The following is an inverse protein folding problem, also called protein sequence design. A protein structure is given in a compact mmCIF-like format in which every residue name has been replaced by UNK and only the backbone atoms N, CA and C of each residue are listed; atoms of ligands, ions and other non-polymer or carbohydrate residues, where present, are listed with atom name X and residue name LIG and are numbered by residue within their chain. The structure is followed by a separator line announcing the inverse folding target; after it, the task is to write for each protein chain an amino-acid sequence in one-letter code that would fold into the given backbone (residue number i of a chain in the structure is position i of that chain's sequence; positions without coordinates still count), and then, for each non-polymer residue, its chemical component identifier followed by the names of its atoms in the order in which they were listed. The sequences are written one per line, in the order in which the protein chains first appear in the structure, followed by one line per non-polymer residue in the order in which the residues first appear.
data_IF_734316475749
#
_entry.id   IF_734316475749
#
_cell.length_a   1.000
_cell.length_b   1.000
_cell.length_c   1.000
_cell.angle_alpha   90.00
_cell.angle_beta   90.00
_cell.angle_gamma   90.00
#
_symmetry.space_group_name_H-M   'P 1'
#
loop_
_entity.id
_entity.type
_entity.pdbx_description
1 polymer ?
#
# COMPACT_ATOMS: atom_id res chain seq x y z
N UNK A 1 28.64 5.72 -29.01
CA UNK A 1 27.79 4.31 -28.96
C UNK A 1 27.77 4.25 -27.44
N UNK A 2 28.31 4.22 -26.84
CA UNK A 2 29.20 3.77 -25.50
C UNK A 2 29.21 4.63 -24.29
N UNK A 3 28.42 5.48 -24.37
CA UNK A 3 28.68 6.95 -23.42
C UNK A 3 27.38 7.30 -22.58
N UNK A 4 26.30 6.37 -23.39
CA UNK A 4 24.95 6.58 -22.58
C UNK A 4 24.78 5.31 -21.79
N UNK A 5 25.24 4.14 -21.81
CA UNK A 5 25.38 2.66 -21.50
C UNK A 5 25.84 2.47 -19.74
N UNK A 6 26.82 3.41 -19.57
CA UNK A 6 27.62 3.87 -18.18
C UNK A 6 26.90 4.49 -17.11
N UNK A 7 25.13 5.01 -17.39
CA UNK A 7 25.41 6.22 -16.46
C UNK A 7 23.86 5.54 -16.13
N UNK A 8 23.82 4.92 -16.61
CA UNK A 8 22.20 3.63 -15.94
C UNK A 8 22.29 2.46 -15.27
N UNK A 9 24.46 1.99 -15.70
CA UNK A 9 24.72 1.09 -14.48
C UNK A 9 24.72 2.21 -13.07
N UNK A 10 23.38 2.31 -12.69
CA UNK A 10 23.48 3.34 -11.18
C UNK A 10 23.85 2.12 -10.04
N UNK A 11 24.93 2.47 -9.28
CA UNK A 11 25.56 1.42 -8.29
C UNK A 11 24.38 1.29 -7.36
N UNK A 12 23.45 0.48 -7.87
CA UNK A 12 22.70 -0.10 -6.64
C UNK A 12 23.00 -0.81 -5.97
N UNK A 13 24.49 -0.90 -5.83
CA UNK A 13 25.20 -1.39 -4.32
C UNK A 13 25.36 -0.38 -3.64
N UNK A 14 24.31 0.26 -3.00
CA UNK A 14 24.41 0.97 -1.39
C UNK A 14 24.36 -0.44 -0.22
N UNK A 15 25.23 -0.42 0.63
CA UNK A 15 24.88 -1.18 2.04
C UNK A 15 23.39 -0.56 2.60
N UNK A 16 22.11 -1.35 1.74
CA UNK A 16 20.93 -1.33 2.40
C UNK A 16 21.21 -1.30 4.00
N UNK A 17 20.76 -0.38 4.46
CA UNK A 17 20.66 -0.59 6.23
C UNK A 17 19.91 -1.62 6.55
N UNK A 18 20.57 -2.53 7.21
CA UNK A 18 19.68 -3.58 7.74
C UNK A 18 18.25 -3.59 8.34
N UNK A 19 18.35 -1.89 9.22
CA UNK A 19 17.58 -1.99 9.70
C UNK A 19 16.02 -1.74 8.46
N UNK A 20 16.20 -1.21 6.93
CA UNK A 20 15.27 -0.51 6.67
C UNK A 20 14.88 -2.28 5.52
N UNK A 21 15.76 -3.24 5.77
CA UNK A 21 15.45 -4.61 5.42
C UNK A 21 14.36 -5.40 6.42
N UNK A 22 14.73 -4.83 7.50
CA UNK A 22 13.93 -5.32 8.60
C UNK A 22 12.14 -4.70 8.52
N UNK A 23 12.47 -3.66 8.24
CA UNK A 23 11.03 -3.09 8.08
C UNK A 23 10.31 -3.20 6.74
N UNK A 24 11.25 -3.60 5.54
CA UNK A 24 10.60 -4.46 4.34
C UNK A 24 10.06 -6.18 4.50
N UNK A 25 10.36 -6.59 5.42
CA UNK A 25 9.95 -8.10 5.93
C UNK A 25 8.64 -7.75 6.69
N UNK A 26 8.44 -6.33 7.30
CA UNK A 26 7.37 -6.19 8.65
C UNK A 26 5.95 -5.82 7.61
N UNK A 27 6.58 -5.13 6.05
CA UNK A 27 5.44 -5.01 5.11
C UNK A 27 4.93 -5.78 4.31
N UNK A 28 6.50 -6.89 4.24
CA UNK A 28 5.77 -8.23 3.35
C UNK A 28 5.06 -8.80 4.31
N UNK A 29 5.17 -9.57 5.18
CA UNK A 29 3.87 -9.84 6.07
C UNK A 29 2.61 -9.04 5.75
N UNK A 30 2.54 -8.05 6.39
CA UNK A 30 0.82 -7.15 5.73
C UNK A 30 0.85 -6.98 4.74
N UNK A 31 1.39 -7.34 3.51
CA UNK A 31 1.02 -6.95 2.44
C UNK A 31 0.58 -8.49 1.78
N UNK A 32 1.46 -9.51 2.34
CA UNK A 32 0.69 -11.03 2.37
C UNK A 32 -0.93 -10.90 2.86
N UNK A 33 -1.04 -10.26 4.20
CA UNK A 33 -1.63 -10.79 5.07
C UNK A 33 -2.86 -9.79 4.67
N UNK A 34 -2.72 -9.18 3.91
CA UNK A 34 -4.28 -8.07 3.03
C UNK A 34 -4.10 -8.21 1.93
N UNK A 35 -3.84 -8.66 1.07
CA UNK A 35 -3.88 -9.15 -0.72
C UNK A 35 -4.10 -10.68 -1.03
N UNK A 36 -3.54 -11.50 -0.10
CA UNK A 36 -3.77 -12.88 -0.34
C UNK A 36 -5.05 -13.24 -0.08
N UNK A 37 -5.63 -12.87 0.38
CA UNK A 37 -7.75 -12.74 0.31
C UNK A 37 -7.91 -13.00 -0.85
N UNK A 38 -7.69 -11.69 -1.53
CA UNK A 38 -7.99 -12.35 -3.54
C UNK A 38 -7.92 -13.09 -3.81
N UNK A 39 -6.81 -14.11 -4.01
CA UNK A 39 -6.46 -15.32 -4.39
C UNK A 39 -7.24 -16.67 -4.00
N UNK A 40 -7.61 -16.42 -2.27
CA UNK A 40 -8.23 -17.07 -1.60
C UNK A 40 -9.35 -17.67 -1.16
N UNK A 41 -10.19 -16.09 -1.63
CA UNK A 41 -11.32 -16.35 -1.04
C UNK A 41 -12.14 -17.78 -1.10
N UNK A 42 -12.48 -17.84 -2.55
CA UNK A 42 -13.09 -19.19 -2.75
C UNK A 42 -13.51 -20.48 -2.06
N UNK A 43 -11.52 -20.07 -1.45
CA UNK A 43 -10.92 -21.81 -1.16
C UNK A 43 -11.82 -21.60 0.46
N UNK A 44 -11.80 -20.27 0.75
CA UNK A 44 -12.16 -20.20 2.31
C UNK A 44 -14.12 -19.97 2.18
N UNK A 45 -14.81 -19.65 1.12
CA UNK A 45 -16.48 -19.23 1.27
C UNK A 45 -16.10 -21.23 1.41
N UNK A 46 -16.15 -21.89 -0.06
CA UNK A 46 -16.06 -23.06 0.42
C UNK A 46 -16.07 -24.13 1.61
N UNK A 47 -14.81 -24.00 2.13
CA UNK A 47 -14.71 -24.46 3.28
C UNK A 47 -15.06 -24.26 4.24
N UNK A 48 -15.91 -23.26 4.34
CA UNK A 48 -16.96 -22.91 5.49
C UNK A 48 -18.31 -23.31 5.05
N UNK A 49 -18.79 -23.01 4.02
CA UNK A 49 -19.88 -23.22 3.69
C UNK A 49 -20.54 -22.14 4.16
N UNK A 50 -19.80 -20.70 3.41
CA UNK A 50 -20.32 -19.84 3.47
C UNK A 50 -20.89 -18.94 1.95
N UNK A 51 -21.12 -17.86 1.33
CA UNK A 51 -21.44 -17.45 0.07
C UNK A 51 -19.76 -16.67 0.08
N UNK A 52 -19.33 -16.60 -1.47
CA UNK A 52 -18.26 -15.32 -1.93
C UNK A 52 -18.37 -13.93 -1.55
N UNK A 53 -19.71 -13.50 -1.20
CA UNK A 53 -19.72 -11.95 -0.49
C UNK A 53 -19.76 -12.05 0.95
N UNK A 54 -20.34 -13.14 1.10
CA UNK A 54 -20.13 -13.29 2.92
C UNK A 54 -18.42 -13.02 3.22
N UNK A 55 -17.85 -13.91 2.57
CA UNK A 55 -16.31 -14.15 2.72
C UNK A 55 -15.28 -12.75 2.60
N UNK A 56 -15.99 -12.04 1.18
CA UNK A 56 -15.76 -10.97 1.01
C UNK A 56 -15.71 -9.85 2.12
N UNK A 57 -16.85 -10.43 3.42
CA UNK A 57 -16.32 -9.32 4.55
C UNK A 57 -15.34 -9.54 5.68
N UNK A 58 -14.32 -10.32 5.29
CA UNK A 58 -12.99 -10.82 5.83
C UNK A 58 -12.39 -9.35 5.07
N UNK A 59 -12.23 -9.39 4.11
CA UNK A 59 -11.61 -8.19 3.31
C UNK A 59 -11.58 -6.83 4.52
N UNK A 60 -12.84 -6.25 4.18
CA UNK A 60 -13.87 -5.46 4.49
C UNK A 60 -13.28 -5.07 6.64
N UNK A 61 -13.15 -6.48 7.18
CA UNK A 61 -13.07 -6.48 8.69
C UNK A 61 -11.70 -6.07 8.90
N UNK A 62 -10.30 -7.11 7.87
CA UNK A 62 -9.22 -6.19 7.93
C UNK A 62 -8.92 -4.62 7.29
N UNK A 63 -9.51 -4.38 6.36
CA UNK A 63 -10.01 -2.88 6.30
C UNK A 63 -10.52 -2.28 7.81
N UNK A 64 -11.67 -2.44 7.68
CA UNK A 64 -11.48 -1.99 9.54
C UNK A 64 -10.97 -2.05 10.50
N UNK A 65 -9.65 -2.76 10.72
CA UNK A 65 -8.91 -2.67 11.41
C UNK A 65 -7.85 -2.36 11.24
N UNK A 66 -7.59 -2.01 9.80
CA UNK A 66 -6.67 -1.12 9.55
C UNK A 66 -6.99 0.68 10.06
N UNK A 67 -8.43 0.83 9.70
CA UNK A 67 -8.66 2.30 10.19
C UNK A 67 -8.75 2.72 11.66
N UNK A 68 -8.90 2.01 12.54
CA UNK A 68 -9.02 1.55 14.17
C UNK A 68 -7.80 1.60 14.70
N UNK A 69 -6.70 0.66 14.07
CA UNK A 69 -5.78 0.55 14.42
C UNK A 69 -4.58 1.55 14.60
N UNK A 70 -4.13 1.78 13.93
CA UNK A 70 -3.60 3.23 13.14
C UNK A 70 -3.90 4.57 14.19
N UNK A 71 -4.39 4.90 14.40
CA UNK A 71 -4.84 5.84 15.54
C UNK A 71 -5.01 5.44 16.88
N UNK A 72 -5.81 3.99 16.60
CA UNK A 72 -5.34 3.52 18.51
C UNK A 72 -3.98 3.22 18.83
N UNK A 73 -3.30 2.76 18.28
CA UNK A 73 -1.88 2.43 18.42
C UNK A 73 -1.05 3.76 18.51
N UNK A 74 -1.22 4.73 18.30
CA UNK A 74 -0.85 6.19 18.49
C UNK A 74 -1.15 6.51 19.62
N UNK A 75 -2.24 6.23 19.90
CA UNK A 75 -2.80 7.27 21.34
C UNK A 75 -2.06 6.26 22.43
N UNK A 76 -1.87 4.58 22.43
CA UNK A 76 -1.08 3.88 23.47
C UNK A 76 0.07 3.79 23.36
N UNK A 77 0.82 4.11 22.44
CA UNK A 77 2.21 3.78 22.26
C UNK A 77 3.07 5.27 22.13
N UNK A 78 2.88 6.33 22.13
CA UNK A 78 2.89 7.75 21.96
C UNK A 78 4.39 7.85 22.26
N UNK A 79 4.58 7.26 23.81
CA UNK A 79 5.45 7.52 24.85
C UNK A 79 6.60 6.26 25.08
N UNK A 80 6.35 4.78 24.02
CA UNK A 80 7.24 4.35 24.01
C UNK A 80 8.46 4.57 22.59
N UNK A 81 9.84 3.92 23.21
CA UNK A 81 10.39 3.61 22.50
C UNK A 81 10.19 2.92 21.24
N UNK A 82 10.33 3.98 19.55
CA UNK A 82 9.64 3.48 18.64
C UNK A 82 10.00 1.70 18.17
N UNK A 83 11.91 0.85 18.56
CA UNK A 83 11.17 -0.28 18.51
C UNK A 83 10.78 -1.02 19.30
N UNK A 84 10.16 -1.24 20.30
CA UNK A 84 9.27 -1.55 21.51
C UNK A 84 7.73 -1.60 20.55
N UNK A 85 6.99 -0.16 20.36
CA UNK A 85 6.28 -0.13 19.15
C UNK A 85 6.22 -1.28 18.16
N UNK A 86 7.14 -0.73 17.10
CA UNK A 86 7.61 -2.07 15.67
C UNK A 86 7.53 -3.44 16.49
N UNK A 87 8.18 -3.99 17.91
CA UNK A 87 8.32 -4.83 18.38
C UNK A 87 6.33 -5.69 18.18
N UNK A 88 5.83 -5.07 19.29
CA UNK A 88 4.45 -5.28 19.56
C UNK A 88 3.44 -5.45 18.16
N UNK A 89 4.07 -4.50 17.18
CA UNK A 89 2.81 -4.86 16.12
C UNK A 89 3.34 -6.24 15.26
N UNK A 90 4.36 -6.23 15.06
CA UNK A 90 5.24 -7.61 14.69
C UNK A 90 4.09 -9.03 15.52
N UNK A 91 4.52 -8.62 16.83
CA UNK A 91 3.53 -9.57 17.77
C UNK A 91 2.06 -9.99 17.26
N UNK A 92 1.72 -8.72 17.26
CA UNK A 92 -0.32 -8.64 16.73
C UNK A 92 0.30 -8.90 15.37
N UNK A 93 1.01 -9.01 14.59
CA UNK A 93 0.94 -9.44 12.88
C UNK A 93 0.32 -10.76 13.28
N UNK A 94 1.72 -11.74 14.08
CA UNK A 94 2.00 -12.77 14.02
C UNK A 94 0.48 -13.90 14.81
N UNK A 95 0.37 -13.09 15.95
CA UNK A 95 -1.05 -13.49 16.85
C UNK A 95 -2.40 -13.35 16.10
N UNK A 96 -2.57 -12.01 14.99
CA UNK A 96 -3.86 -12.24 14.14
C UNK A 96 -4.04 -13.40 13.35
N UNK A 97 -2.80 -13.36 12.64
CA UNK A 97 -2.53 -14.50 11.44
C UNK A 97 -2.36 -16.18 12.16
N UNK A 98 -2.09 -16.13 13.40
CA UNK A 98 -1.83 -17.90 13.50
C UNK A 98 -3.11 -17.83 14.13
N UNK A 99 -4.25 -17.02 15.00
CA UNK A 99 -5.17 -17.34 15.60
C UNK A 99 -5.94 -17.32 13.74
N UNK A 100 -5.79 -16.74 12.73
CA UNK A 100 -6.68 -16.86 12.02
C UNK A 100 -6.72 -18.03 10.75
N UNK A 101 -5.10 -18.87 10.93
CA UNK A 101 -5.20 -19.58 10.51
C UNK A 101 -6.01 -21.05 11.45
N UNK A 102 -6.02 -21.26 12.84
CA UNK A 102 -6.76 -21.65 13.25
C UNK A 102 -7.97 -21.89 13.81
N UNK A 103 -8.55 -20.59 13.16
CA UNK A 103 -10.37 -20.15 13.06
C UNK A 103 -11.21 -21.56 12.70
N UNK A 104 -11.36 -21.84 13.66
CA UNK A 104 -12.81 -22.70 13.27
C UNK A 104 -14.38 -22.40 12.50
N UNK A 105 -14.27 -21.35 12.60
CA UNK A 105 -15.69 -20.84 11.71
C UNK A 105 -15.77 -19.58 11.26
N UNK A 106 -16.67 -19.09 10.23
CA UNK A 106 -16.45 -18.11 9.76
C UNK A 106 -16.02 -16.54 10.96
N UNK A 107 -17.03 -16.71 11.97
CA UNK A 107 -16.86 -15.60 12.95
C UNK A 107 -16.10 -14.90 13.73
N UNK A 108 -14.88 -16.15 14.21
CA UNK A 108 -13.61 -16.08 14.64
C UNK A 108 -12.84 -15.87 13.68
N UNK A 109 -12.92 -16.40 12.01
CA UNK A 109 -12.21 -15.79 11.35
C UNK A 109 -12.24 -14.40 10.81
N UNK A 110 -13.66 -13.75 10.80
CA UNK A 110 -13.50 -12.18 10.85
C UNK A 110 -13.34 -11.96 11.65
N UNK A 111 -13.21 -11.97 13.15
CA UNK A 111 -12.72 -11.63 14.23
C UNK A 111 -11.29 -11.23 14.12
N UNK A 112 -10.47 -12.66 13.83
CA UNK A 112 -9.15 -12.51 13.94
C UNK A 112 -8.51 -11.75 12.73
N UNK A 113 -9.51 -12.02 11.60
CA UNK A 113 -9.07 -10.55 10.20
C UNK A 113 -9.07 -9.19 11.03
N UNK A 114 -9.55 -8.65 11.37
CA UNK A 114 -9.95 -7.39 12.24
C UNK A 114 -9.11 -7.33 13.02
N UNK A 115 -8.42 -8.03 13.91
CA UNK A 115 -7.55 -7.79 14.65
C UNK A 115 -5.92 -8.07 13.59
N UNK A 116 -6.00 -8.68 12.94
CA UNK A 116 -5.04 -8.75 11.81
C UNK A 116 -4.84 -7.15 10.83
N UNK A 117 -5.51 -6.76 10.51
CA UNK A 117 -5.42 -5.52 10.57
C UNK A 117 -5.10 -4.05 11.10
N UNK A 118 -5.12 -4.38 12.30
CA UNK A 118 -4.79 -3.47 13.70
C UNK A 118 -3.66 -2.91 13.55
N UNK A 119 -2.43 -3.78 13.23
CA UNK A 119 -1.38 -3.51 13.35
C UNK A 119 -0.58 -2.96 12.07
N UNK A 120 -1.51 -2.86 11.16
CA UNK A 120 -0.84 -2.48 9.58
C UNK A 120 -0.94 -1.33 8.99
N UNK A 121 -1.98 -0.14 9.72
CA UNK A 121 -1.28 1.57 9.72
C UNK A 121 -0.71 2.49 10.54
N UNK A 122 -0.63 1.89 11.53
CA UNK A 122 0.31 2.01 12.87
C UNK A 122 1.85 1.37 12.02
N UNK A 123 2.06 -0.06 11.70
CA UNK A 123 3.47 -0.35 11.62
C UNK A 123 4.28 0.38 10.52
N UNK A 124 2.78 1.25 9.22
CA UNK A 124 3.69 1.86 8.15
C UNK A 124 3.74 3.37 8.96
N UNK A 125 3.23 3.76 9.93
CA UNK A 125 3.31 4.79 10.50
C UNK A 125 4.39 4.89 11.33
N UNK A 126 4.62 4.03 12.09
CA UNK A 126 6.06 3.75 12.73
C UNK A 126 7.02 3.55 11.84
N UNK A 127 6.89 2.72 11.38
CA UNK A 127 8.17 2.42 10.29
C UNK A 127 8.82 3.50 9.16
N UNK A 128 7.90 4.30 8.74
CA UNK A 128 8.06 5.33 8.66
C UNK A 128 9.03 6.32 9.25
N UNK A 129 8.73 6.85 10.27
CA UNK A 129 9.12 7.73 10.83
C UNK A 129 10.49 7.11 11.41
N UNK A 130 10.62 5.60 11.71
CA UNK A 130 12.08 4.79 12.07
C UNK A 130 13.37 5.17 10.19
N UNK A 131 12.31 4.41 9.00
CA UNK A 131 12.72 4.97 7.96
C UNK A 131 13.29 6.13 7.53
N UNK A 132 13.32 7.41 7.79
CA UNK A 132 13.15 8.68 7.67
C UNK A 132 14.46 8.66 9.10
N UNK A 133 14.35 8.23 9.99
CA UNK A 133 15.65 8.29 10.98
C UNK A 133 16.64 7.93 10.53
N UNK A 134 16.71 6.98 10.14
CA UNK A 134 18.27 5.61 9.59
C UNK A 134 18.47 6.01 8.32
N UNK A 135 18.11 7.03 7.45
CA UNK A 135 17.96 7.16 6.23
C UNK A 135 19.47 7.95 6.41
N UNK A 136 20.16 7.88 4.86
CA UNK A 136 21.00 8.49 4.69
C UNK A 136 20.64 10.63 4.42
N UNK A 137 21.45 10.91 4.75
CA UNK A 137 21.57 12.82 4.29
C UNK A 137 20.94 12.83 2.75
N UNK A 138 19.65 13.34 2.38
CA UNK A 138 19.30 13.30 1.66
C UNK A 138 18.83 12.39 0.51
N UNK A 139 18.22 10.96 1.31
CA UNK A 139 17.82 10.61 0.95
C UNK A 139 16.69 9.24 1.83
N UNK A 140 15.79 10.87 2.33
CA UNK A 140 14.57 10.22 2.81
C UNK A 140 13.21 9.03 2.21
N UNK A 141 13.31 9.96 1.25
CA UNK A 141 12.07 9.14 0.21
C UNK A 141 12.72 7.46 -0.46
N UNK A 142 14.27 7.51 -0.70
CA UNK A 142 14.60 6.27 -0.95
C UNK A 142 14.21 5.72 0.49
N UNK A 143 14.62 5.81 1.70
CA UNK A 143 14.42 4.55 2.48
C UNK A 143 12.78 4.46 2.60
N UNK A 144 12.02 4.93 2.64
CA UNK A 144 10.50 4.84 2.71
C UNK A 144 10.17 3.82 1.88
N UNK A 145 10.68 4.39 0.15
CA UNK A 145 10.37 3.74 -0.40
C UNK A 145 10.72 1.86 -0.24
N UNK A 146 11.76 1.64 0.31
CA UNK A 146 12.68 0.39 0.84
C UNK A 146 11.76 -0.15 1.89
N UNK A 147 11.16 0.53 2.61
CA UNK A 147 10.04 -0.21 3.58
C UNK A 147 9.07 -0.37 3.03
N UNK A 148 8.51 0.47 1.95
CA UNK A 148 7.39 -0.28 0.98
C UNK A 148 7.92 -0.97 0.01
N UNK A 149 9.03 -1.49 -0.39
CA UNK A 149 9.26 -2.73 -0.86
C UNK A 149 8.57 -3.97 -0.98
N UNK A 150 8.80 -4.10 0.67
CA UNK A 150 7.97 -5.98 0.85
C UNK A 150 6.65 -5.83 0.37
N UNK A 151 5.81 -4.94 0.64
CA UNK A 151 4.40 -4.45 0.38
C UNK A 151 4.03 -5.03 -1.05
N UNK A 152 5.01 -4.31 -1.90
CA UNK A 152 5.37 -4.77 -2.99
C UNK A 152 5.34 -5.93 -3.69
N UNK A 153 6.81 -6.44 -3.30
CA UNK A 153 7.26 -8.06 -2.87
C UNK A 153 6.01 -9.20 -2.97
N UNK A 154 4.99 -8.38 -1.69
CA UNK A 154 4.08 -9.08 -1.23
C UNK A 154 2.73 -9.50 -2.63
N UNK A 155 2.62 -8.58 -3.42
CA UNK A 155 1.66 -8.41 -4.58
C UNK A 155 2.41 -9.41 -5.88
N UNK A 156 3.71 -9.37 -5.90
CA UNK A 156 4.08 -10.04 -6.79
C UNK A 156 4.99 -11.39 -6.58
N UNK A 157 5.01 -11.69 -5.20
CA UNK A 157 4.85 -13.51 -5.23
C UNK A 157 4.35 -13.86 -3.87
N UNK A 158 3.98 -13.37 -3.00
CA UNK A 158 3.27 -13.39 -1.97
C UNK A 158 1.85 -14.21 -2.31
N UNK A 159 1.07 -13.22 -2.87
CA UNK A 159 -0.09 -13.25 -3.49
C UNK A 159 -0.37 -14.56 -4.23
N UNK A 160 0.30 -14.65 -5.23
CA UNK A 160 0.60 -16.43 -5.89
C UNK A 160 0.85 -17.42 -5.09
N UNK A 161 1.97 -17.07 -4.35
CA UNK A 161 2.14 -18.36 -3.83
C UNK A 161 1.07 -18.67 -2.42
N UNK A 162 0.71 -17.85 -2.22
CA UNK A 162 -0.79 -17.85 -0.89
C UNK A 162 -1.59 -18.49 -1.92
N UNK A 163 -2.04 -18.43 -3.08
CA UNK A 163 -2.96 -18.88 -3.77
C UNK A 163 -2.59 -20.42 -3.64
N UNK A 164 -1.76 -20.51 -4.74
CA UNK A 164 -1.20 -21.95 -4.98
C UNK A 164 -1.06 -22.73 -3.68
N UNK A 165 -0.81 -22.36 -2.43
CA UNK A 165 -0.49 -23.04 -1.03
C UNK A 165 -2.40 -23.54 -0.69
N UNK A 166 -3.11 -22.64 -0.94
CA UNK A 166 -4.40 -22.89 -0.48
C UNK A 166 -5.02 -23.59 -1.44
N UNK A 167 -4.93 -23.89 -2.57
CA UNK A 167 -5.05 -24.90 -3.54
C UNK A 167 -4.60 -25.98 -3.24
N UNK A 168 -3.26 -26.25 -3.14
CA UNK A 168 -2.36 -27.59 -2.68
C UNK A 168 -2.39 -28.10 -1.43
N UNK A 169 -2.46 -27.18 -0.34
CA UNK A 169 -2.91 -27.71 0.79
C UNK A 169 -4.20 -27.42 1.75
N UNK A 170 -4.02 -26.20 2.17
CA UNK A 170 -5.64 -25.53 2.35
C UNK A 170 -4.93 -23.91 2.83
N UNK A 171 -6.07 -22.94 2.94
CA UNK A 171 -6.33 -21.79 2.92
C UNK A 171 -5.32 -21.52 4.89
N UNK A 172 -5.54 -22.07 5.53
CA UNK A 172 -5.22 -22.26 6.61
C UNK A 172 -3.43 -22.16 6.78
N UNK A 173 -2.66 -23.12 5.84
CA UNK A 173 -1.72 -23.03 5.65
C UNK A 173 -0.71 -21.28 5.06
N UNK A 174 -1.85 -20.94 4.81
CA UNK A 174 -1.20 -19.51 3.78
C UNK A 174 -1.28 -18.47 4.74
N UNK A 175 -2.25 -18.50 5.79
CA UNK A 175 -2.37 -17.42 7.36
C UNK A 175 -1.05 -17.97 8.44
N UNK A 176 -1.03 -19.31 8.16
CA UNK A 176 0.20 -19.92 9.05
C UNK A 176 1.65 -19.66 8.88
N UNK A 177 1.71 -19.35 7.32
CA UNK A 177 2.79 -18.79 6.06
C UNK A 177 3.05 -17.30 6.80
N UNK A 178 1.91 -16.49 6.41
CA UNK A 178 1.95 -15.31 6.96
C UNK A 178 2.29 -14.75 8.21
N UNK A 179 2.25 -15.59 9.47
CA UNK A 179 2.59 -15.58 11.42
C UNK A 179 4.00 -15.66 11.17
N UNK A 180 4.57 -17.02 10.15
CA UNK A 180 5.70 -17.47 10.25
C UNK A 180 6.78 -16.53 9.67
N UNK A 181 6.02 -15.16 8.77
CA UNK A 181 6.97 -13.85 8.51
C UNK A 181 6.97 -13.27 8.89
N UNK A 182 5.55 -13.09 10.02
CA UNK A 182 5.55 -12.15 10.88
C UNK A 182 7.26 -11.95 11.91
N UNK A 183 6.83 -13.56 12.28
CA UNK A 183 8.32 -14.05 13.11
C UNK A 183 9.31 -13.60 13.08
N UNK A 184 9.63 -14.06 11.25
CA UNK A 184 10.58 -13.44 10.73
C UNK A 184 10.81 -11.70 10.99
N UNK A 185 9.92 -11.04 10.37
CA UNK A 185 10.08 -9.88 10.64
C UNK A 185 10.41 -9.02 12.04
N UNK A 186 9.55 -9.70 13.00
CA UNK A 186 9.78 -9.35 14.25
C UNK A 186 11.61 -9.61 14.92
N UNK A 187 11.80 -10.80 14.77
CA UNK A 187 13.58 -11.21 14.87
C UNK A 187 14.43 -10.23 13.88
N UNK A 188 13.96 -9.69 13.00
CA UNK A 188 14.74 -8.77 12.16
C UNK A 188 14.96 -7.34 12.90
N UNK A 189 13.84 -6.71 13.56
CA UNK A 189 13.21 -5.77 14.07
C UNK A 189 13.74 -5.91 15.16
N UNK A 190 14.08 -6.73 15.92
CA UNK A 190 15.04 -7.01 16.90
C UNK A 190 16.43 -7.16 17.07
N UNK A 191 17.21 -7.39 16.02
CA UNK A 191 18.30 -7.49 15.81
C UNK A 191 18.27 -6.50 14.93
N UNK A 192 18.05 -5.82 13.83
CA UNK A 192 18.61 -4.64 13.06
C UNK A 192 18.33 -3.58 12.95
N UNK A 193 17.10 -3.08 13.80
CA UNK A 193 16.44 -2.02 14.23
C UNK A 193 16.78 -1.27 15.71
N UNK A 194 17.51 -0.33 15.33
CA UNK A 194 18.48 0.64 16.73
C UNK A 194 17.41 0.85 17.24
N UNK A 195 17.86 1.07 19.14
CA UNK A 195 16.89 1.66 19.81
C UNK A 195 16.93 3.04 19.67
N UNK A 196 15.86 3.26 18.93
CA UNK A 196 15.17 4.72 19.07
C UNK A 196 14.63 5.30 20.03
N UNK A 197 14.88 6.34 20.32
CA UNK A 197 13.74 7.04 21.56
C UNK A 197 12.38 7.05 21.43
N UNK A 198 11.61 7.35 21.65
CA UNK A 198 10.50 8.03 21.69
C UNK A 198 10.06 8.83 21.07
N UNK A 199 9.41 9.00 20.09
CA UNK A 199 8.89 10.65 19.72
C UNK A 199 8.91 11.97 20.71
N UNK A 200 8.69 13.23 20.94
CA UNK A 200 8.59 14.04 22.03
C UNK A 200 6.90 14.23 22.54
N UNK A 201 6.65 13.50 23.62
CA UNK A 201 4.96 13.40 23.56
C UNK A 201 4.91 14.87 23.70
N UNK A 202 3.77 15.27 22.86
CA UNK A 202 2.53 16.47 22.71
C UNK A 202 1.50 16.58 23.37
N UNK A 203 1.07 15.30 24.29
CA UNK A 203 0.01 14.86 25.03
C UNK A 203 -1.13 14.59 23.60
N UNK A 204 -2.42 13.65 24.41
CA UNK A 204 -2.79 13.24 23.25
C UNK A 204 -3.99 14.60 22.53
N UNK A 205 -3.82 16.05 22.83
CA UNK A 205 -3.74 16.82 22.43
C UNK A 205 -2.87 17.45 21.14
N UNK A 206 -2.33 17.40 21.08
CA UNK A 206 -0.66 17.99 20.35
C UNK A 206 -0.57 16.85 19.32
N UNK A 207 -0.88 15.42 19.33
CA UNK A 207 -0.69 14.49 18.09
C UNK A 207 -1.89 15.14 17.25
N UNK A 208 -2.84 15.30 17.99
CA UNK A 208 -3.96 15.92 16.67
C UNK A 208 -4.17 17.00 16.12
N UNK A 209 -3.08 18.22 16.66
CA UNK A 209 -2.93 19.49 16.30
C UNK A 209 -2.60 19.86 15.10
N UNK A 210 -1.42 18.98 14.36
CA UNK A 210 -1.51 19.16 12.67
C UNK A 210 -3.38 19.07 12.05
N UNK A 211 -3.92 18.23 12.52
CA UNK A 211 -5.52 18.44 11.63
C UNK A 211 -5.75 19.16 11.53
N UNK A 212 -5.65 20.94 12.58
CA UNK A 212 -6.21 21.88 12.64
C UNK A 212 -5.78 22.78 11.35
N UNK A 213 -4.36 22.47 10.50
CA UNK A 213 -4.28 22.79 9.15
C UNK A 213 -4.70 22.55 8.17
N UNK A 214 -5.42 22.96 6.85
CA UNK A 214 -5.57 22.31 5.70
C UNK A 214 -4.51 21.27 4.81
N UNK A 215 -3.40 21.54 5.54
CA UNK A 215 -1.64 21.03 4.75
C UNK A 215 -2.35 19.08 4.53
N UNK A 216 -2.35 18.90 6.23
CA UNK A 216 -2.29 17.09 6.08
C UNK A 216 -3.55 16.81 5.31
N UNK A 217 -5.03 17.38 5.44
CA UNK A 217 -6.14 16.99 4.56
C UNK A 217 -5.99 17.04 2.97
N UNK A 218 -5.13 17.77 2.67
CA UNK A 218 -5.08 18.05 1.22
C UNK A 218 -4.26 16.81 1.05
N UNK A 219 -3.09 16.39 1.46
CA UNK A 219 -2.58 15.52 1.66
C UNK A 219 -3.25 14.47 1.23
N UNK A 220 -3.99 14.04 2.26
CA UNK A 220 -4.58 12.55 2.62
C UNK A 220 -5.44 12.65 1.37
N UNK A 221 -6.62 13.88 1.13
CA UNK A 221 -7.09 13.56 0.13
C UNK A 221 -6.62 13.46 -1.48
N UNK A 222 -5.50 13.68 -1.59
CA UNK A 222 -4.72 13.40 -2.76
C UNK A 222 -4.18 11.70 -2.35
N UNK A 223 -4.06 10.96 -1.10
CA UNK A 223 -4.24 9.55 -0.84
C UNK A 223 -5.27 9.33 -1.05
N UNK A 224 -6.16 9.27 -1.07
CA UNK A 224 -7.70 8.40 -0.94
C UNK A 224 -8.15 8.81 -2.26
N UNK A 225 -7.83 9.76 -3.09
CA UNK A 225 -8.73 10.28 -4.57
C UNK A 225 -7.59 9.69 -5.69
N UNK A 226 -6.47 9.78 -5.66
CA UNK A 226 -5.36 9.40 -6.28
C UNK A 226 -4.97 7.80 -6.43
N UNK A 227 -5.35 7.18 -5.21
CA UNK A 227 -5.10 5.42 -5.46
C UNK A 227 -6.03 5.26 -5.46
N UNK A 228 -7.48 5.54 -4.55
CA UNK A 228 -8.78 5.03 -5.01
C UNK A 228 -9.34 5.09 -6.89
N UNK A 229 -9.13 6.36 -7.36
CA UNK A 229 -9.08 6.38 -8.66
C UNK A 229 -8.41 4.92 -9.60
N UNK A 230 -7.26 4.63 -9.34
CA UNK A 230 -6.62 3.76 -10.00
C UNK A 230 -7.30 2.83 -9.49
N UNK A 231 -7.50 2.11 -8.11
CA UNK A 231 -8.80 0.99 -7.86
C UNK A 231 -9.70 0.90 -8.63
N UNK A 232 -10.69 2.04 -8.68
CA UNK A 232 -11.76 2.33 -9.41
C UNK A 232 -11.50 1.25 -10.78
N UNK A 233 -10.30 1.20 -11.62
CA UNK A 233 -10.21 0.29 -12.72
C UNK A 233 -9.47 -1.51 -11.82
N UNK A 234 -8.51 -1.16 -11.35
CA UNK A 234 -7.72 -2.32 -10.64
C UNK A 234 -8.18 -2.97 -10.18
N UNK A 235 -9.60 -3.21 -9.06
CA UNK A 235 -10.16 -4.18 -8.55
C UNK A 235 -11.37 -4.66 -9.97
N UNK A 236 -11.17 -4.31 -11.01
CA UNK A 236 -12.17 -5.05 -12.54
C UNK A 236 -10.54 -5.82 -13.13
N UNK A 237 -9.42 -5.44 -13.05
CA UNK A 237 -8.23 -5.77 -14.25
C UNK A 237 -8.65 -7.16 -14.57
N UNK A 238 -9.09 -8.17 -13.80
CA UNK A 238 -8.85 -10.06 -14.23
C UNK A 238 -9.92 -9.82 -15.54
N UNK A 239 -11.30 -9.13 -15.05
CA UNK A 239 -12.43 -9.68 -15.92
C UNK A 239 -11.75 -8.14 -17.45
N UNK A 240 -12.11 -7.47 -17.11
CA UNK A 240 -11.10 -6.43 -17.97
C UNK A 240 -10.54 -6.89 -19.14
N UNK A 241 -9.22 -7.71 -18.58
CA UNK A 241 -8.28 -8.82 -19.48
C UNK A 241 -8.23 -9.98 -20.21
N UNK A 242 -9.66 -10.52 -19.97
CA UNK A 242 -10.14 -11.44 -20.23
C UNK A 242 -10.84 -11.45 -21.23
N UNK A 243 -12.50 -10.28 -21.16
CA UNK A 243 -13.51 -10.21 -21.32
C UNK A 243 -12.90 -9.08 -22.39
N UNK A 244 -12.39 -7.81 -22.11
CA UNK A 244 -12.00 -6.86 -23.08
C UNK A 244 -11.24 -7.08 -23.80
N UNK A 245 -10.10 -7.33 -23.05
CA UNK A 245 -8.68 -7.49 -23.93
C UNK A 245 -8.55 -8.47 -24.36
N UNK A 246 -9.03 -9.66 -24.31
CA UNK A 246 -9.14 -11.13 -25.24
C UNK A 246 -7.72 -11.87 -24.79
N UNK A 247 -7.55 -11.42 -23.48
CA UNK A 247 -6.47 -12.74 -22.73
C UNK A 247 -7.47 -14.04 -22.50
N UNK A 248 -6.34 -14.76 -22.27
CA UNK A 248 -6.90 -16.22 -21.81
C UNK A 248 -7.06 -16.63 -20.03
N UNK A 249 -8.14 -16.83 -19.53
CA UNK A 249 -7.50 -16.49 -18.07
C UNK A 249 -6.64 -17.62 -17.44
N UNK A 250 -5.74 -18.24 -17.83
CA UNK A 250 -4.59 -19.44 -18.18
C UNK A 250 -3.63 -18.07 -17.45
N UNK A 251 -3.96 -16.62 -18.18
CA UNK A 251 -2.60 -15.97 -18.66
C UNK A 251 -2.79 -14.99 -17.46
N UNK A 252 -3.99 -14.96 -16.12
CA UNK A 252 -3.74 -14.02 -15.69
C UNK A 252 -3.13 -14.01 -14.30
N UNK A 253 -2.43 -15.39 -14.10
CA UNK A 253 -1.43 -15.18 -13.02
C UNK A 253 -0.25 -14.31 -13.77
N UNK A 254 0.05 -15.01 -14.98
CA UNK A 254 1.26 -13.59 -15.35
C UNK A 254 0.84 -12.38 -15.78
N UNK A 255 -0.19 -11.91 -16.23
CA UNK A 255 -0.94 -10.63 -16.11
C UNK A 255 -0.53 -10.00 -14.61
N UNK A 256 -1.46 -10.23 -13.26
CA UNK A 256 -1.11 -10.04 -12.16
C UNK A 256 0.36 -9.54 -11.87
N UNK A 257 0.90 -10.65 -12.26
CA UNK A 257 2.15 -10.73 -11.44
C UNK A 257 3.40 -9.23 -12.09
N UNK A 258 2.83 -8.86 -13.81
CA UNK A 258 3.62 -7.93 -14.51
C UNK A 258 2.91 -6.62 -13.60
N UNK A 259 1.75 -6.61 -13.23
CA UNK A 259 0.84 -5.74 -12.40
C UNK A 259 1.93 -5.00 -11.46
N UNK A 260 2.42 -6.77 -10.19
CA UNK A 260 3.08 -6.42 -9.40
C UNK A 260 3.90 -5.98 -9.45
N UNK A 261 4.69 -6.24 -10.23
CA UNK A 261 6.12 -6.12 -11.16
C UNK A 261 6.30 -4.36 -11.55
N UNK A 262 5.32 -3.86 -12.02
CA UNK A 262 4.89 -2.23 -11.93
C UNK A 262 5.06 -1.77 -10.99
N UNK A 263 4.11 -2.13 -9.66
CA UNK A 263 4.26 -1.64 -8.45
C UNK A 263 5.71 -1.42 -7.55
N UNK A 264 6.68 -2.56 -7.77
CA UNK A 264 7.54 -2.75 -7.60
C UNK A 264 8.71 -1.79 -8.19
N UNK A 265 8.65 -1.65 -9.38
CA UNK A 265 9.67 -0.94 -10.50
C UNK A 265 8.91 0.89 -9.78
N UNK A 266 8.04 1.36 -9.76
CA UNK A 266 7.41 2.39 -9.83
C UNK A 266 7.59 2.79 -8.31
N UNK A 267 7.42 2.02 -6.86
CA UNK A 267 7.92 2.51 -5.84
C UNK A 267 9.65 2.68 -5.87
N UNK A 268 10.52 2.15 -6.43
CA UNK A 268 11.60 2.58 -6.66
C UNK A 268 11.63 3.69 -7.38
N UNK A 269 11.35 3.86 -8.20
CA UNK A 269 11.59 5.16 -9.11
C UNK A 269 10.82 6.46 -8.03
N UNK A 270 9.99 5.84 -7.65
CA UNK A 270 8.97 7.24 -7.00
C UNK A 270 9.82 7.49 -5.43
N UNK A 271 10.53 6.66 -5.32
CA UNK A 271 11.30 7.13 -3.72
C UNK A 271 12.57 7.96 -4.47
N UNK A 272 13.77 7.59 -5.35
CA UNK A 272 14.41 7.83 -6.06
C UNK A 272 14.29 9.22 -6.71
N UNK A 273 13.03 9.81 -7.16
CA UNK A 273 13.06 10.64 -8.08
C UNK A 273 12.37 11.83 -6.70
N UNK A 274 11.77 11.69 -5.54
CA UNK A 274 11.53 11.92 -4.63
C UNK A 274 12.59 13.18 -4.00
N UNK A 275 13.54 11.89 -3.93
CA UNK A 275 14.83 12.57 -2.84
C UNK A 275 15.87 13.66 -4.31
N UNK A 276 15.33 13.20 -5.16
CA UNK A 276 16.13 14.11 -6.63
C UNK A 276 15.55 15.38 -6.91
N UNK A 277 14.16 15.57 -6.76
CA UNK A 277 13.20 16.41 -7.38
C UNK A 277 13.46 16.78 -5.64
N UNK A 278 11.38 16.93 -5.88
CA UNK A 278 10.96 17.05 -4.78
C UNK A 278 9.63 16.03 -4.61
N UNK A 279 9.00 15.88 -3.33
CA UNK A 279 7.74 15.07 -3.37
C UNK A 279 7.03 15.74 -3.97
N UNK A 280 6.73 16.74 -4.18
CA UNK A 280 5.47 17.52 -4.62
C UNK A 280 5.47 17.10 -6.44
N UNK A 281 6.67 17.26 -6.73
CA UNK A 281 6.63 17.15 -8.17
C UNK A 281 6.50 15.67 -8.29
N UNK A 282 7.14 15.14 -7.61
CA UNK A 282 6.68 13.42 -8.21
C UNK A 282 5.15 13.13 -7.83
N UNK A 283 4.55 13.56 -6.52
CA UNK A 283 3.45 13.29 -6.73
C UNK A 283 2.41 14.12 -8.29
N UNK A 284 2.65 14.88 -8.69
CA UNK A 284 2.06 15.93 -9.35
C UNK A 284 1.85 15.30 -11.12
N UNK A 285 3.46 14.53 -11.07
CA UNK A 285 4.00 14.31 -12.32
C UNK A 285 2.88 13.01 -12.40
N UNK A 286 3.24 12.29 -11.47
CA UNK A 286 2.43 10.18 -11.23
C UNK A 286 1.11 10.58 -11.51
N UNK A 287 0.40 11.42 -10.65
CA UNK A 287 -1.14 11.74 -10.52
C UNK A 287 -1.46 11.69 -12.29
N UNK A 288 -0.58 12.87 -12.54
CA UNK A 288 -1.18 13.34 -14.07
C UNK A 288 -0.88 12.12 -15.04
N UNK A 289 0.14 11.55 -14.93
CA UNK A 289 0.55 10.24 -16.31
C UNK A 289 -0.98 9.22 -15.63
N UNK A 290 -0.93 8.82 -14.45
CA UNK A 290 -2.09 7.53 -14.47
C UNK A 290 -3.16 8.19 -14.67
N UNK A 291 -3.86 9.39 -14.57
CA UNK A 291 -4.88 9.90 -15.31
C UNK A 291 -4.86 9.75 -16.75
N UNK A 292 -3.72 10.02 -17.20
CA UNK A 292 -3.71 9.82 -18.68
C UNK A 292 -3.71 8.36 -19.12
N UNK A 293 -3.20 7.70 -17.80
CA UNK A 293 -2.97 6.16 -18.39
C UNK A 293 -4.47 5.50 -18.43
N UNK A 294 -5.43 6.02 -17.21
CA UNK A 294 -6.62 5.37 -16.98
C UNK A 294 -7.73 6.09 -18.69
N UNK A 295 -7.20 7.23 -18.80
CA UNK A 295 -8.15 7.47 -19.86
C UNK A 295 -7.62 6.73 -21.39
N UNK A 296 -6.38 6.32 -21.17
CA UNK A 296 -5.58 5.52 -22.47
C UNK A 296 -6.22 4.03 -22.28
N UNK A 297 -6.62 3.67 -21.15
CA UNK A 297 -7.10 2.30 -20.55
C UNK A 297 -8.67 2.50 -21.42
N UNK A 298 -9.55 2.94 -21.02
CA UNK A 298 -10.81 3.61 -22.01
C UNK A 298 -10.67 3.33 -23.22
N UNK A 299 -9.71 3.93 -23.89
CA UNK A 299 -9.80 3.87 -25.45
C UNK A 299 -9.02 2.83 -25.74
N UNK A 300 -8.21 1.89 -25.45
CA UNK A 300 -7.21 1.51 -26.10
C UNK A 300 -7.24 -0.17 -24.66
N UNK A 301 -8.37 -0.35 -24.19
CA UNK A 301 -8.48 -1.77 -23.59
C UNK A 301 -8.76 -2.81 -24.63
N UNK A 302 -9.71 -2.73 -25.87
CA UNK A 302 -9.46 -3.64 -26.32
C UNK A 302 -8.18 -3.77 -27.65
N UNK A 303 -7.22 -3.50 -27.32
CA UNK A 303 -6.02 -3.68 -27.95
C UNK A 303 -4.92 -4.22 -26.80
N UNK A 304 -5.16 -5.83 -27.15
CA UNK A 304 -4.23 -6.96 -25.88
C UNK A 304 -3.16 -6.10 -25.58
N UNK A 305 -2.31 -5.58 -26.49
CA UNK A 305 -0.85 -6.01 -25.73
C UNK A 305 -0.71 -3.93 -25.27
N UNK A 306 -1.43 -3.08 -25.53
CA UNK A 306 -1.41 -1.81 -25.31
C UNK A 306 -1.98 -1.68 -23.70
N UNK A 307 -3.70 -2.58 -23.79
CA UNK A 307 -4.14 -2.78 -22.43
C UNK A 307 -3.34 -3.13 -21.20
N UNK A 308 -2.20 -4.22 -21.83
CA UNK A 308 -1.22 -4.77 -20.80
C UNK A 308 -0.15 -3.76 -20.40
N UNK A 309 0.21 -2.93 -21.20
CA UNK A 309 1.20 -2.09 -21.10
C UNK A 309 0.60 -1.08 -20.54
N UNK A 310 -0.33 0.05 -20.77
CA UNK A 310 -1.03 0.75 -19.69
C UNK A 310 -1.69 0.18 -18.36
N UNK A 311 -1.87 -1.01 -18.36
CA UNK A 311 -2.10 -1.60 -16.61
C UNK A 311 -0.43 -1.62 -16.04
N UNK A 312 0.56 -2.08 -16.52
CA UNK A 312 2.03 -2.15 -16.11
C UNK A 312 2.08 -0.39 -15.90
N UNK A 313 2.06 0.35 -16.33
CA UNK A 313 2.26 1.64 -16.28
C UNK A 313 1.16 2.67 -15.00
N UNK A 314 0.11 2.10 -15.46
CA UNK A 314 -1.12 2.95 -14.21
C UNK A 314 -0.85 2.02 -12.69
N UNK A 315 -0.07 1.05 -12.71
CA UNK A 315 0.01 -0.10 -11.11
C UNK A 315 1.38 0.51 -11.07
N UNK A 316 2.45 0.76 -11.46
CA UNK A 316 3.64 2.09 -11.59
C UNK A 316 3.42 3.05 -10.64
N UNK A 317 2.43 3.59 -11.46
CA UNK A 317 2.30 4.84 -11.14
C UNK A 317 1.39 4.79 -9.47
N UNK A 318 0.73 3.69 -8.98
CA UNK A 318 -0.10 3.19 -8.00
C UNK A 318 0.83 3.56 -6.75
N UNK A 319 2.03 3.05 -6.97
CA UNK A 319 3.10 2.79 -5.79
C UNK A 319 4.62 3.65 -6.18
N UNK A 320 4.19 4.60 -7.13
CA UNK A 320 5.01 5.28 -7.37
C UNK A 320 4.99 6.78 -6.75
N UNK A 321 3.91 7.32 -6.09
CA UNK A 321 3.49 8.17 -5.25
C UNK A 321 3.50 7.85 -3.99
N UNK A 322 3.40 6.69 -3.34
CA UNK A 322 3.37 5.70 -2.18
C UNK A 322 4.84 6.91 -1.46
N UNK A 323 5.73 6.88 -1.52
CA UNK A 323 6.71 7.26 -0.55
C UNK A 323 7.02 8.39 -0.64
N UNK A 324 6.69 9.84 -1.95
CA UNK A 324 6.34 10.69 -1.50
C UNK A 324 4.84 11.31 -1.00
N UNK A 325 4.25 10.73 -1.07
CA UNK A 325 2.95 11.40 -0.01
C UNK A 325 2.93 10.60 1.17
N UNK A 326 3.84 9.70 1.96
CA UNK A 326 4.31 9.07 3.08
C UNK A 326 4.98 10.31 3.47
N UNK A 327 6.27 10.91 2.96
CA UNK A 327 7.32 12.16 3.06
C UNK A 327 6.01 13.40 3.46
N UNK A 328 5.68 13.63 2.46
CA UNK A 328 4.33 15.03 2.59
C UNK A 328 3.94 14.92 3.59
N UNK A 329 3.11 14.00 4.24
CA UNK A 329 2.44 13.96 5.72
C UNK A 329 3.40 14.02 6.99
N UNK A 330 4.44 13.54 6.31
CA UNK A 330 5.32 13.52 7.67
C UNK A 330 6.13 14.83 8.32
N UNK A 331 6.31 15.61 7.11
CA UNK A 331 6.66 16.84 6.89
C UNK A 331 5.42 17.93 7.78
N UNK A 332 4.31 17.91 7.36
CA UNK A 332 2.67 18.22 7.70
C UNK A 332 2.47 17.71 8.85
N UNK A 333 2.89 16.75 9.62
CA UNK A 333 2.56 16.52 10.90
C UNK A 333 3.61 16.41 11.83
N UNK A 334 4.16 17.88 11.87
CA UNK A 334 5.29 17.95 13.49
C UNK A 334 3.76 18.03 14.65
N UNK A 335 5.16 16.80 15.46
CA UNK A 335 3.91 16.53 16.67
C UNK A 335 3.31 15.71 16.73
N UNK A 336 2.94 15.16 15.98
CA UNK A 336 1.70 13.78 15.76
C UNK A 336 2.37 12.71 14.47
N UNK A 337 3.97 13.01 14.27
CA UNK A 337 4.23 12.56 12.97
C UNK A 337 3.90 11.01 12.57
N UNK A 338 3.84 10.17 13.92
CA UNK A 338 3.37 8.45 13.84
C UNK A 338 1.89 8.41 13.68
N UNK A 339 1.03 9.43 14.03
CA UNK A 339 -0.21 9.66 13.32
C UNK A 339 -0.56 10.16 12.41
N UNK A 340 0.29 10.72 11.49
CA UNK A 340 -0.02 11.65 10.38
C UNK A 340 0.47 10.38 9.37
N UNK A 341 1.45 9.97 9.40
CA UNK A 341 2.06 8.65 8.68
C UNK A 341 1.13 7.38 8.61
N UNK A 342 0.42 7.24 9.85
CA UNK A 342 -0.77 5.86 9.63
C UNK A 342 -1.93 6.58 9.04
N UNK A 343 -2.15 7.44 9.36
CA UNK A 343 -3.58 8.26 8.72
C UNK A 343 -3.09 7.84 7.22
N UNK A 344 -2.09 7.91 6.18
CA UNK A 344 -1.64 7.55 4.81
C UNK A 344 -1.98 6.35 4.48
N UNK A 345 -2.13 5.53 5.48
CA UNK A 345 -2.79 3.83 5.13
C UNK A 345 -4.26 4.00 5.44
N UNK A 346 -4.55 4.63 6.20
CA UNK A 346 -6.11 5.00 6.59
C UNK A 346 -6.78 5.68 5.38
N UNK A 347 -6.64 6.64 4.64
CA UNK A 347 -6.52 7.26 3.21
C UNK A 347 -6.62 6.11 2.09
N UNK A 348 -5.71 5.55 2.17
CA UNK A 348 -5.38 4.98 1.07
C UNK A 348 -6.32 3.53 1.18
N UNK A 349 -6.49 3.09 2.36
CA UNK A 349 -7.71 1.72 2.13
C UNK A 349 -9.12 2.47 2.33
N UNK A 350 -9.43 3.55 2.79
CA UNK A 350 -10.44 4.22 2.15
C UNK A 350 -10.70 4.51 0.94
N UNK A 351 -9.90 5.24 0.40
CA UNK A 351 -9.29 5.00 -1.21
C UNK A 351 -10.07 4.10 -1.83
N UNK A 352 -9.04 2.52 -1.85
CA UNK A 352 -9.40 1.87 -2.56
C UNK A 352 -10.76 1.08 -2.06
N UNK A 353 -11.77 1.29 -1.28
CA UNK A 353 -12.87 0.75 -0.61
C UNK A 353 -14.01 1.81 -1.57
N UNK A 354 -13.67 2.98 -1.76
CA UNK A 354 -14.61 3.94 -2.36
C UNK A 354 -14.29 3.61 -3.85
N UNK A 355 -12.89 3.36 -4.52
CA UNK A 355 -13.07 3.28 -5.97
C UNK A 355 -13.01 1.67 -6.27
N UNK A 356 -13.45 0.98 -5.64
CA UNK A 356 -13.83 -0.27 -5.80
C UNK A 356 -15.33 -0.20 -6.32
N UNK A 357 -16.00 0.38 -5.18
CA UNK A 357 -17.54 0.71 -5.32
C UNK A 357 -17.54 1.42 -6.24
N UNK A 358 -16.61 3.03 -6.88
CA UNK A 358 -17.34 3.39 -7.65
C UNK A 358 -17.25 3.15 -9.09
N UNK A 359 -15.96 2.44 -9.24
CA UNK A 359 -15.64 1.50 -10.10
C UNK A 359 -16.58 0.43 -11.02
N UNK A 360 -17.72 -0.12 -10.19
CA UNK A 360 -18.44 -1.39 -9.84
C UNK A 360 -19.56 -0.32 -10.10
N UNK A 361 -19.83 0.26 -10.33
CA UNK A 361 -21.54 1.31 -11.17
C UNK A 361 -21.43 1.16 -12.36
N UNK A 362 -20.47 1.47 -13.47
CA UNK A 362 -21.10 1.64 -14.61
C UNK A 362 -21.34 -0.36 -14.75
N UNK A 363 -20.51 -1.14 -14.58
CA UNK A 363 -20.30 -2.55 -14.41
C UNK A 363 -21.94 -3.09 -14.10
N UNK A 364 -22.64 -2.52 -13.11
CA UNK A 364 -23.82 -2.80 -12.32
C UNK A 364 -24.75 -2.17 -13.22
N UNK A 365 -24.52 -1.28 -14.44
CA UNK A 365 -25.86 -0.72 -15.40
C UNK A 365 -25.38 -1.67 -16.46
N UNK A 366 -24.73 -2.58 -17.01
CA UNK A 366 -24.73 -3.39 -17.98
C UNK A 366 -23.16 -2.97 -18.93
N UNK A 367 -22.39 -1.98 -18.34
CA UNK A 367 -21.70 -1.27 -19.30
C UNK A 367 -20.73 -2.12 -19.39
N UNK A 368 -19.13 -1.95 -20.52
CA UNK A 368 -18.06 -2.83 -20.29
C UNK A 368 -17.13 -2.63 -19.06
N UNK A 369 -16.09 -3.42 -19.08
CA UNK A 369 -15.62 -3.10 -18.17
C UNK A 369 -14.03 -1.98 -18.17
N UNK A 370 -13.95 -1.29 -19.16
CA UNK A 370 -13.50 -0.50 -19.88
C UNK A 370 -13.98 1.15 -19.32
N UNK A 371 -15.45 1.20 -18.76
CA UNK A 371 -16.16 2.19 -18.44
C UNK A 371 -15.66 2.25 -16.62
N UNK A 372 -14.61 1.30 -16.39
CA UNK A 372 -14.49 1.66 -14.74
C UNK A 372 -13.35 2.43 -14.73
N UNK A 373 -12.34 2.62 -15.51
CA UNK A 373 -11.28 3.70 -16.10
C UNK A 373 -11.72 5.20 -16.14
N UNK A 374 -13.00 5.34 -16.18
CA UNK A 374 -13.79 6.57 -16.43
C UNK A 374 -13.76 7.11 -14.85
N UNK A 375 -14.65 6.79 -14.10
CA UNK A 375 -14.78 7.44 -12.55
C UNK A 375 -13.18 7.45 -12.04
N UNK A 376 -12.15 6.38 -12.57
CA UNK A 376 -11.04 6.54 -11.84
C UNK A 376 -10.38 7.40 -12.30
N UNK A 377 -10.10 8.00 -13.83
CA UNK A 377 -10.03 8.94 -13.99
C UNK A 377 -9.77 10.26 -13.42
N UNK A 378 -10.77 10.28 -13.38
CA UNK A 378 -12.03 11.79 -12.71
C UNK A 378 -11.74 11.41 -11.03
N UNK A 379 -11.14 10.33 -10.04
CA UNK A 379 -10.69 10.52 -9.16
C UNK A 379 -9.49 11.23 -8.47
N UNK A 380 -8.46 10.49 -9.99
CA UNK A 380 -6.94 10.72 -9.93
C UNK A 380 -7.11 12.15 -10.18
N UNK A 381 -7.52 12.62 -11.03
CA UNK A 381 -7.69 13.99 -11.29
C UNK A 381 -8.24 15.10 -10.17
N UNK A 382 -9.54 15.01 -9.23
CA UNK A 382 -9.53 15.51 -8.22
C UNK A 382 -8.27 15.28 -6.96
N UNK A 383 -7.46 14.37 -6.87
CA UNK A 383 -6.19 13.81 -6.06
C UNK A 383 -5.23 15.05 -6.49
N UNK A 384 -5.30 14.81 -7.59
CA UNK A 384 -3.96 15.42 -8.39
C UNK A 384 -4.12 17.24 -8.17
N UNK A 385 -5.71 17.48 -8.25
CA UNK A 385 -6.49 18.77 -7.75
C UNK A 385 -5.52 18.82 -6.39
N UNK A 386 -5.92 18.21 -5.61
CA UNK A 386 -5.64 18.22 -4.03
C UNK A 386 -4.62 18.80 -4.05
N UNK A 387 -3.70 17.82 -4.42
CA UNK A 387 -2.12 17.60 -4.56
C UNK A 387 -1.07 19.29 -5.12
N UNK A 388 -2.03 20.22 -6.02
CA UNK A 388 -1.49 21.24 -6.24
C UNK A 388 -2.28 22.45 -5.94
N UNK A 389 -3.46 22.15 -5.26
CA UNK A 389 -3.91 23.34 -4.12
C UNK A 389 -2.88 23.54 -2.96
N UNK A 390 -2.45 22.01 -2.56
CA UNK A 390 -1.34 21.63 -1.88
C UNK A 390 -0.43 23.08 -1.85
N UNK A 391 0.23 22.48 -3.09
CA UNK A 391 1.63 22.65 -3.58
C UNK A 391 1.93 24.51 -3.45
N UNK A 392 0.50 24.97 -4.12
CA UNK A 392 0.35 25.96 -4.32
C UNK A 392 0.36 27.23 -3.01
N UNK A 393 -0.43 26.34 -2.05
CA UNK A 393 -0.54 27.53 -1.39
C UNK A 393 0.24 26.66 0.48
N UNK A 394 0.97 25.89 -0.08
CA UNK A 394 2.12 25.73 1.12
C UNK A 394 4.05 25.28 0.40
N UNK A 395 3.94 26.50 -0.16
CA UNK A 395 5.16 26.41 -1.50
C UNK A 395 6.44 25.85 -0.52
N UNK A 396 7.34 24.71 -0.43
CA UNK A 396 8.45 24.86 0.08
C UNK A 396 9.31 25.76 0.01
N UNK A 397 9.43 26.39 1.19
CA UNK A 397 10.76 27.21 0.90
C UNK A 397 11.94 26.49 0.92
N UNK A 398 12.76 27.12 -0.39
CA UNK A 398 13.93 26.71 -0.79
C UNK A 398 15.14 26.98 0.27
N UNK A 399 14.94 25.95 1.45
CA UNK A 399 15.99 25.37 2.01
C UNK A 399 17.00 25.61 1.37
N UNK A 400 17.71 26.70 0.73
CA UNK A 400 19.58 26.84 0.52
C UNK A 400 20.25 25.92 1.37
#
# INVERSE_FOLDING_TARGET
MCYFCSRLAVNVCFPMKKSLIALAFGTLALGMAEFVMMGILPDIARSLGVSIPEAGHLISAYALGVCFGAPLTVLVARTRPLKHILLALTGLIILGNACAALSPNYWTLLAMRFVSGLPHGAFFGVGAVVAERVADKGRRAEAVSIMVVGMTVANLFGVPLGTYISGAVTWRATFGIVAVWGAVAMLLVKLWVPALPALPDTGMKGQFRFLKSAAPWLVLASVMLGNGGIFCWYSYVSPLMVHTSGFRSEDLTLIVMLAGFGMFAGNIVGGHYADRFTPERVVRFTLGTACLALVGIFFGAHVRYLSLALMCLTTACLFCVSSPQQLLILENSRGGEMLGAALVQVAFNLGNALGAYVGGLPIGHGLGYEYTALPGAAFVLLGMTAAMIYIRKYPRHEQR
#
